data_IF_691948516567
#
_entry.id   IF_691948516567
#
_cell.length_a   1.000
_cell.length_b   1.000
_cell.length_c   1.000
_cell.angle_alpha   90.00
_cell.angle_beta   90.00
_cell.angle_gamma   90.00
#
_symmetry.space_group_name_H-M   'P 1'
#
loop_
_entity.id
_entity.type
_entity.pdbx_description
1 polymer ?
#
# COMPACT_ATOMS: atom_id res chain seq x y z
N UNK A 1 -29.15 -50.23 25.12
CA UNK A 1 -27.84 -49.69 25.49
C UNK A 1 -27.61 -49.36 23.98
N UNK A 2 -27.12 -48.39 23.71
CA UNK A 2 -27.32 -47.80 22.27
C UNK A 2 -26.11 -47.81 21.43
N UNK A 3 -26.29 -48.02 20.39
CA UNK A 3 -25.08 -48.13 18.95
C UNK A 3 -24.24 -46.96 18.71
N UNK A 4 -22.95 -46.96 19.20
CA UNK A 4 -22.13 -45.79 18.75
C UNK A 4 -21.65 -45.75 17.31
N UNK A 5 -22.21 -44.64 16.66
CA UNK A 5 -21.60 -44.62 15.10
C UNK A 5 -20.46 -44.29 15.03
N UNK A 6 -19.11 -44.22 14.39
CA UNK A 6 -18.02 -43.41 14.51
C UNK A 6 -18.89 -42.92 13.34
N UNK A 7 -17.98 -41.44 12.89
CA UNK A 7 -18.72 -40.50 11.72
C UNK A 7 -17.12 -40.02 11.27
N UNK A 8 -16.47 -40.26 10.03
CA UNK A 8 -15.16 -40.12 9.59
C UNK A 8 -15.26 -38.61 9.26
N UNK A 9 -14.67 -37.81 9.93
CA UNK A 9 -15.00 -36.18 8.89
C UNK A 9 -13.80 -36.31 8.23
N UNK A 10 -13.67 -36.31 7.15
CA UNK A 10 -12.75 -36.05 6.04
C UNK A 10 -12.46 -34.91 6.13
N UNK A 11 -11.47 -34.50 5.91
CA UNK A 11 -10.68 -32.71 6.12
C UNK A 11 -10.31 -32.44 4.55
N UNK A 12 -11.04 -31.63 3.74
CA UNK A 12 -10.77 -31.05 2.81
C UNK A 12 -9.92 -30.34 2.90
N UNK A 13 -8.92 -30.31 2.56
CA UNK A 13 -7.42 -29.44 2.44
C UNK A 13 -7.50 -28.41 1.26
N UNK A 14 -8.08 -27.68 1.35
CA UNK A 14 -8.14 -26.62 0.02
C UNK A 14 -6.65 -25.70 -0.25
N UNK A 15 -5.68 -26.54 -0.48
CA UNK A 15 -4.82 -26.15 -1.15
C UNK A 15 -5.19 -24.85 -2.42
N UNK A 16 -4.93 -23.66 -1.78
CA UNK A 16 -4.81 -22.37 -2.44
C UNK A 16 -3.35 -22.09 -2.95
N UNK A 17 -3.09 -22.12 -4.19
CA UNK A 17 -1.88 -22.09 -5.30
C UNK A 17 -1.99 -20.77 -5.10
N UNK A 18 -1.13 -19.73 -4.52
CA UNK A 18 -0.65 -18.67 -4.50
C UNK A 18 0.31 -18.91 -5.46
N UNK A 19 0.07 -18.20 -6.73
CA UNK A 19 1.03 -18.00 -7.74
C UNK A 19 1.74 -16.47 -7.19
N UNK A 20 3.27 -16.84 -7.03
CA UNK A 20 3.99 -15.83 -6.73
C UNK A 20 3.73 -14.56 -7.97
N UNK A 21 3.55 -13.24 -7.62
CA UNK A 21 3.76 -12.28 -8.66
C UNK A 21 4.81 -12.36 -9.06
N UNK A 22 4.79 -12.44 -10.97
CA UNK A 22 6.51 -12.68 -11.43
C UNK A 22 6.10 -10.87 -12.27
N UNK A 23 7.23 -9.72 -11.63
CA UNK A 23 7.30 -8.95 -12.26
C UNK A 23 8.20 -8.44 -13.53
N UNK A 24 8.82 -9.52 -14.14
CA UNK A 24 9.75 -9.90 -15.05
C UNK A 24 11.14 -9.20 -14.08
N UNK A 25 12.16 -8.06 -15.01
CA UNK A 25 13.17 -7.90 -14.64
C UNK A 25 13.06 -6.60 -13.78
N UNK A 26 13.36 -6.47 -12.50
CA UNK A 26 13.02 -4.98 -11.98
C UNK A 26 14.03 -4.58 -11.18
N UNK A 27 14.42 -3.60 -10.66
CA UNK A 27 15.38 -3.06 -9.87
C UNK A 27 14.34 -2.57 -8.57
N UNK A 28 14.68 -3.39 -7.39
CA UNK A 28 14.48 -3.17 -5.68
C UNK A 28 14.57 -1.62 -5.37
N UNK A 29 13.50 -1.06 -5.66
CA UNK A 29 13.69 0.50 -4.68
C UNK A 29 13.11 0.51 -3.10
N UNK A 30 13.77 0.76 -2.31
CA UNK A 30 14.07 0.38 -0.76
C UNK A 30 12.62 0.60 0.09
N UNK A 31 11.47 0.37 -0.28
CA UNK A 31 9.75 0.44 -0.30
C UNK A 31 10.16 -1.03 0.39
N UNK A 32 10.17 -1.71 -0.59
CA UNK A 32 9.75 -3.31 -0.24
C UNK A 32 11.10 -4.03 -0.92
N UNK A 33 11.80 -5.16 0.07
CA UNK A 33 12.93 -5.27 -0.16
C UNK A 33 12.74 -6.79 -0.51
N UNK A 34 11.41 -7.72 -0.31
CA UNK A 34 11.05 -8.77 -1.29
C UNK A 34 9.25 -8.57 -1.67
N UNK A 35 9.85 -8.37 -3.12
CA UNK A 35 8.05 -8.30 -3.91
C UNK A 35 7.63 -9.65 -3.68
N UNK A 36 7.98 -10.71 -3.41
CA UNK A 36 7.39 -11.56 -3.63
C UNK A 36 6.29 -11.85 -2.65
N UNK A 37 6.16 -10.74 -1.78
CA UNK A 37 4.83 -10.72 -0.75
C UNK A 37 3.84 -9.89 -1.43
N UNK A 38 4.06 -9.37 -2.85
CA UNK A 38 2.85 -8.24 -2.97
C UNK A 38 1.57 -9.61 -3.25
N UNK A 39 0.32 -9.00 -3.06
CA UNK A 39 -0.56 -10.07 -3.30
C UNK A 39 -1.24 -9.13 -4.51
N UNK A 40 -1.90 -9.65 -5.84
CA UNK A 40 -2.79 -8.90 -6.47
C UNK A 40 -4.34 -8.81 -6.04
N UNK A 41 -4.79 -7.46 -5.87
CA UNK A 41 -5.85 -7.39 -5.42
C UNK A 41 -7.37 -7.66 -6.51
N UNK A 42 -8.20 -8.39 -5.69
CA UNK A 42 -9.39 -9.12 -6.75
C UNK A 42 -9.84 -7.90 -7.09
N UNK A 43 -10.03 -8.10 -8.56
CA UNK A 43 -11.01 -7.08 -9.14
C UNK A 43 -10.39 -5.78 -9.95
N UNK A 44 -8.81 -5.81 -10.07
CA UNK A 44 -7.96 -4.94 -10.20
C UNK A 44 -6.62 -5.21 -10.29
N UNK A 45 -5.77 -4.38 -11.42
CA UNK A 45 -4.60 -4.87 -12.56
C UNK A 45 -3.41 -4.56 -10.79
N UNK A 46 -3.98 -3.93 -9.78
CA UNK A 46 -3.44 -3.52 -8.59
C UNK A 46 -2.70 -4.41 -7.89
N UNK A 47 -1.54 -4.46 -7.16
CA UNK A 47 -0.55 -5.27 -6.39
C UNK A 47 -0.40 -4.80 -5.08
N UNK A 48 -0.55 -5.37 -3.46
CA UNK A 48 -0.25 -4.92 -2.15
C UNK A 48 0.18 -5.74 -1.64
N UNK A 49 1.04 -5.12 -1.04
CA UNK A 49 1.37 -5.94 0.66
C UNK A 49 1.33 -4.92 1.72
N UNK A 50 0.73 -5.83 2.95
CA UNK A 50 0.37 -5.07 3.99
C UNK A 50 1.53 -5.85 5.19
N UNK A 51 1.87 -5.47 6.10
CA UNK A 51 2.88 -6.07 7.10
C UNK A 51 1.28 -6.82 8.02
N UNK A 52 1.24 -8.16 8.77
CA UNK A 52 0.39 -8.66 8.95
C UNK A 52 0.05 -8.29 10.24
N UNK A 53 1.49 -7.88 11.16
CA UNK A 53 1.38 -7.36 12.38
C UNK A 53 1.61 -5.80 12.49
N UNK A 54 1.20 -5.46 11.84
CA UNK A 54 1.14 -3.61 11.63
C UNK A 54 -0.40 -3.81 12.37
N UNK A 55 -1.50 -4.47 11.84
CA UNK A 55 -2.55 -4.37 12.37
C UNK A 55 -3.12 -2.54 11.78
N UNK A 56 -2.94 -2.11 10.32
CA UNK A 56 -3.11 -1.07 9.44
C UNK A 56 -4.30 -0.82 9.89
N UNK A 57 -5.74 -1.58 9.38
CA UNK A 57 -7.00 -1.14 9.36
C UNK A 57 -7.26 -0.96 11.41
N UNK A 58 -6.48 -0.79 11.91
CA UNK A 58 -6.58 -0.56 13.61
C UNK A 58 -6.82 0.96 13.41
N UNK A 59 -6.20 1.85 12.50
CA UNK A 59 -5.76 3.10 12.49
C UNK A 59 -7.02 3.93 11.58
N UNK A 60 -7.61 4.77 12.62
CA UNK A 60 -8.33 5.87 11.71
C UNK A 60 -7.35 7.06 11.45
N UNK A 61 -6.24 7.41 11.73
CA UNK A 61 -5.54 8.69 11.68
C UNK A 61 -4.17 8.24 10.72
N UNK A 62 -4.59 9.20 9.79
CA UNK A 62 -3.20 9.49 8.70
C UNK A 62 -1.87 10.23 9.09
N UNK A 63 -0.70 9.76 9.45
CA UNK A 63 0.10 11.02 9.14
C UNK A 63 1.06 11.24 7.79
N UNK A 64 0.49 12.55 6.99
CA UNK A 64 0.96 12.96 5.93
C UNK A 64 2.96 13.72 5.96
N UNK A 65 3.79 12.77 5.48
CA UNK A 65 4.87 13.68 5.66
C UNK A 65 5.10 14.89 4.73
N UNK A 66 5.68 15.77 4.97
CA UNK A 66 6.15 17.29 4.57
C UNK A 66 6.55 16.35 2.69
N UNK A 67 5.62 16.65 1.93
CA UNK A 67 5.82 16.48 0.31
C UNK A 67 7.36 17.31 0.04
N UNK A 68 8.25 16.18 -0.68
CA UNK A 68 9.46 16.86 -1.26
C UNK A 68 9.65 16.86 -2.77
N UNK A 69 10.00 17.85 -3.22
CA UNK A 69 9.88 18.08 -4.99
C UNK A 69 11.72 17.92 -4.84
N UNK A 70 12.15 17.33 -5.60
CA UNK A 70 13.45 17.27 -6.31
C UNK A 70 13.45 17.35 -7.69
N UNK A 71 14.35 18.41 -8.03
CA UNK A 71 14.28 18.74 -9.29
C UNK A 71 16.12 18.68 -9.91
N UNK A 72 16.34 17.91 -10.95
CA UNK A 72 17.44 17.31 -11.32
C UNK A 72 18.36 18.69 -11.62
N UNK A 73 19.40 18.87 -10.70
CA UNK A 73 20.62 20.00 -10.71
C UNK A 73 21.01 20.46 -12.47
N UNK A 74 21.00 20.11 -13.43
CA UNK A 74 21.42 20.09 -14.54
C UNK A 74 20.23 19.83 -15.66
N UNK A 75 18.66 19.79 -15.55
CA UNK A 75 17.91 19.70 -16.63
C UNK A 75 17.77 20.75 -17.39
N UNK A 76 17.98 21.10 -18.37
CA UNK A 76 18.02 21.75 -19.11
C UNK A 76 16.45 23.09 -19.51
N UNK A 77 15.54 22.34 -17.80
CA UNK A 77 14.22 23.22 -17.44
C UNK A 77 15.69 24.57 -16.76
N UNK A 78 14.86 25.58 -16.77
CA UNK A 78 15.43 26.88 -16.09
C UNK A 78 14.82 27.21 -14.70
N UNK A 79 15.72 27.94 -13.94
CA UNK A 79 14.56 28.04 -12.50
C UNK A 79 13.42 27.82 -12.24
N UNK A 80 12.98 27.01 -11.81
CA UNK A 80 11.75 27.26 -11.05
C UNK A 80 10.85 27.71 -10.17
N UNK A 81 10.49 28.98 -10.62
CA UNK A 81 9.80 29.75 -9.03
C UNK A 81 9.58 29.13 -8.09
N UNK A 82 9.60 29.32 -6.90
CA UNK A 82 10.01 28.65 -5.46
C UNK A 82 7.90 28.95 -5.17
N UNK A 83 7.19 29.75 -5.50
CA UNK A 83 5.81 29.52 -5.13
C UNK A 83 5.15 28.70 -5.97
N UNK A 84 5.33 29.01 -7.10
CA UNK A 84 5.05 27.33 -8.05
C UNK A 84 5.10 26.05 -7.66
N UNK A 85 6.61 26.09 -6.99
CA UNK A 85 6.96 24.67 -6.07
C UNK A 85 6.06 24.06 -5.14
N UNK A 86 5.84 25.61 -3.96
CA UNK A 86 4.75 25.41 -3.37
C UNK A 86 3.51 25.29 -3.51
N UNK A 87 3.08 25.90 -4.43
CA UNK A 87 1.50 25.61 -5.22
C UNK A 87 1.78 23.82 -5.51
N UNK A 88 2.49 23.44 -6.12
CA UNK A 88 3.07 21.99 -6.37
C UNK A 88 2.71 21.03 -5.47
N UNK A 89 3.02 21.06 -4.49
CA UNK A 89 3.31 21.06 -3.39
C UNK A 89 2.10 20.48 -2.11
N UNK A 90 1.17 21.85 -2.71
CA UNK A 90 0.11 21.91 -1.80
C UNK A 90 -1.17 21.11 -2.69
N UNK A 91 -0.84 21.24 -3.66
CA UNK A 91 -1.46 20.60 -4.75
C UNK A 91 -1.76 19.26 -4.56
N UNK A 92 -0.39 18.27 -4.33
CA UNK A 92 -0.95 17.09 -4.02
C UNK A 92 -1.28 16.70 -2.50
N UNK A 93 -0.54 17.66 -1.56
CA UNK A 93 -1.27 17.31 -0.48
C UNK A 93 -2.45 16.99 -0.51
N UNK A 94 -3.12 18.20 -0.85
CA UNK A 94 -4.92 18.16 -0.97
C UNK A 94 -5.27 16.71 -1.73
N UNK A 95 -4.91 16.59 -2.91
CA UNK A 95 -5.11 15.57 -4.06
C UNK A 95 -4.59 14.04 -3.17
N UNK A 96 -4.19 13.93 -2.14
CA UNK A 96 -3.72 13.28 -1.21
C UNK A 96 -5.13 12.57 -0.22
N UNK A 97 -5.02 14.15 0.55
CA UNK A 97 -5.91 13.88 1.74
C UNK A 97 -7.05 13.54 1.13
N UNK A 98 -8.00 14.30 -0.19
CA UNK A 98 -9.11 14.02 -0.88
C UNK A 98 -9.29 12.15 -1.31
N UNK A 99 -7.71 11.81 -2.04
CA UNK A 99 -7.85 10.29 -2.29
C UNK A 99 -8.04 9.54 -0.92
N UNK A 100 -7.51 9.51 0.59
CA UNK A 100 -7.75 8.91 1.41
C UNK A 100 -9.18 8.96 1.84
N UNK A 101 -10.11 9.60 1.50
CA UNK A 101 -11.70 9.98 1.95
C UNK A 101 -11.51 10.25 2.92
N UNK A 102 -13.34 10.52 3.82
CA UNK A 102 -13.64 10.52 5.02
C UNK A 102 -13.30 9.58 6.07
N UNK A 103 -12.94 8.60 5.42
CA UNK A 103 -12.66 7.08 6.24
C UNK A 103 -10.75 6.88 7.29
N UNK A 104 -10.24 8.65 6.97
CA UNK A 104 -9.40 8.76 7.53
C UNK A 104 -9.00 10.33 8.18
N UNK A 105 -9.03 10.05 9.17
CA UNK A 105 -8.76 11.64 9.52
C UNK A 105 -7.00 12.19 9.74
N UNK A 106 -6.68 13.25 9.34
CA UNK A 106 -5.66 13.99 9.28
C UNK A 106 -4.95 13.67 10.49
N UNK A 107 -3.68 13.36 10.78
CA UNK A 107 -3.32 13.38 12.66
C UNK A 107 -2.87 14.85 12.47
N UNK A 108 -3.84 15.27 13.26
CA UNK A 108 -3.29 16.69 13.96
C UNK A 108 -2.49 16.42 15.43
N UNK A 109 -1.41 16.88 15.68
CA UNK A 109 -0.51 16.41 16.49
C UNK A 109 -1.34 17.00 18.00
N UNK A 110 -0.69 16.41 18.89
CA UNK A 110 -0.88 16.88 20.33
C UNK A 110 -0.23 18.21 21.21
#
# INVERSE_FOLDING_TARGET
MRPRIFTAAALLAAATISTAASFGDYEPLGFLSDYSKLEQKAGTEAYSWSEPAAQIGAHDKVMIDRIKIYLEVDAARGEIDPATMQALARHFHTAILKGLGGSYQPFQGA
#
